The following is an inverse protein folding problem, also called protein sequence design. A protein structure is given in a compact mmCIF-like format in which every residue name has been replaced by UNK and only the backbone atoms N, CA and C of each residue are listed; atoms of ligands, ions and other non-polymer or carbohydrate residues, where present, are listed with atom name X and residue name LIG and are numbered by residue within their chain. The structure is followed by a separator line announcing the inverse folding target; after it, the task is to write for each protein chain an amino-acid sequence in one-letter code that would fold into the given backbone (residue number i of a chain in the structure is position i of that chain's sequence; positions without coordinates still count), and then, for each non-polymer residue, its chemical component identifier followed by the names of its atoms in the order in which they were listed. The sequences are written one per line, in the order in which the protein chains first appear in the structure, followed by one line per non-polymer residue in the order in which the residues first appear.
data_IF_303376721886
#
_entry.id   IF_303376721886
#
_cell.length_a   1.000
_cell.length_b   1.000
_cell.length_c   1.000
_cell.angle_alpha   90.00
_cell.angle_beta   90.00
_cell.angle_gamma   90.00
#
_symmetry.space_group_name_H-M   'P 1'
#
loop_
_entity.id
_entity.type
_entity.pdbx_description
1 polymer ?
#
# COMPACT_ATOMS: atom_id res chain seq x y z
N UNK A 1 43.08 -41.31 81.63
CA UNK A 1 41.89 -40.70 81.86
C UNK A 1 41.56 -39.71 80.66
N UNK A 2 40.80 -39.62 80.25
CA UNK A 2 39.48 -38.25 79.75
C UNK A 2 40.69 -37.44 78.14
N UNK A 3 39.54 -37.01 77.44
CA UNK A 3 38.61 -37.29 77.02
C UNK A 3 38.24 -36.65 75.23
N UNK A 4 37.22 -37.67 74.84
CA UNK A 4 36.90 -37.38 73.19
C UNK A 4 36.66 -36.28 72.87
N UNK A 5 37.01 -35.70 71.82
CA UNK A 5 36.20 -34.94 71.11
C UNK A 5 35.73 -35.64 69.22
N UNK A 6 34.81 -35.42 68.81
CA UNK A 6 34.71 -35.71 67.18
C UNK A 6 34.63 -34.31 66.42
N UNK A 7 35.19 -34.36 65.48
CA UNK A 7 34.44 -33.14 64.46
C UNK A 7 34.54 -33.53 62.85
N UNK A 8 33.94 -33.70 62.51
CA UNK A 8 34.04 -34.17 60.72
C UNK A 8 34.28 -32.63 59.80
N UNK A 9 34.84 -32.79 59.48
CA UNK A 9 35.63 -31.65 58.48
C UNK A 9 35.74 -32.15 57.17
N UNK A 10 34.91 -32.82 56.84
CA UNK A 10 34.74 -33.40 54.94
C UNK A 10 33.81 -32.29 54.68
N UNK A 11 34.24 -31.53 53.69
CA UNK A 11 33.07 -30.63 52.53
C UNK A 11 33.00 -29.37 52.34
N UNK A 12 33.87 -28.26 52.56
CA UNK A 12 33.53 -27.55 52.26
C UNK A 12 35.18 -26.64 51.66
N UNK A 13 35.31 -27.30 50.18
CA UNK A 13 36.58 -26.46 49.42
C UNK A 13 36.62 -26.13 48.00
N UNK A 14 35.11 -26.74 47.80
CA UNK A 14 35.03 -26.70 45.68
C UNK A 14 33.76 -25.90 45.54
N UNK A 15 33.79 -24.52 45.67
CA UNK A 15 32.87 -23.92 45.44
C UNK A 15 33.23 -22.09 45.05
N UNK A 16 34.46 -21.88 44.55
CA UNK A 16 35.11 -20.90 44.23
C UNK A 16 35.50 -20.50 42.52
N UNK A 17 34.38 -20.96 41.82
CA UNK A 17 34.50 -21.16 40.13
C UNK A 17 33.72 -19.89 39.97
N UNK A 18 34.63 -18.68 40.37
CA UNK A 18 33.88 -17.60 40.29
C UNK A 18 33.44 -17.07 38.87
N UNK A 19 31.90 -16.53 38.23
CA UNK A 19 31.48 -16.34 36.96
C UNK A 19 32.59 -15.26 36.38
N UNK A 20 33.59 -15.77 35.44
CA UNK A 20 34.18 -15.10 35.10
C UNK A 20 32.95 -14.14 33.88
N UNK A 21 32.76 -12.80 34.68
CA UNK A 21 31.49 -12.09 33.33
C UNK A 21 32.10 -11.70 32.41
N UNK A 22 31.15 -12.34 31.39
CA UNK A 22 31.86 -12.48 29.85
C UNK A 22 32.33 -10.37 29.61
N UNK A 23 33.54 -10.89 29.03
CA UNK A 23 33.71 -9.42 28.31
C UNK A 23 32.38 -8.61 27.78
N UNK A 24 31.89 -7.80 28.37
CA UNK A 24 30.38 -7.06 27.85
C UNK A 24 31.47 -6.20 26.34
N UNK A 25 30.69 -6.90 25.36
CA UNK A 25 31.45 -6.31 24.13
C UNK A 25 30.55 -5.43 24.03
N UNK A 26 31.43 -3.80 23.77
CA UNK A 26 30.44 -2.74 23.71
C UNK A 26 30.71 -1.92 22.64
N UNK A 27 30.40 -1.98 21.17
CA UNK A 27 30.84 -1.06 20.42
C UNK A 27 29.61 0.11 19.88
N UNK A 28 29.72 0.41 18.47
CA UNK A 28 28.64 1.60 18.30
C UNK A 28 27.35 0.38 18.39
N UNK A 29 27.43 -0.38 17.29
CA UNK A 29 26.14 -1.63 16.95
C UNK A 29 26.24 -2.40 18.15
N UNK A 30 26.95 -2.76 18.94
CA UNK A 30 26.10 -3.92 19.49
C UNK A 30 26.52 -3.82 21.30
N UNK A 31 25.69 -3.85 22.15
CA UNK A 31 26.14 -4.03 23.37
C UNK A 31 25.64 -5.28 24.13
N UNK A 32 26.38 -6.03 25.07
CA UNK A 32 26.17 -7.40 24.80
C UNK A 32 25.82 -8.11 24.33
N UNK A 33 24.58 -8.85 24.64
CA UNK A 33 23.96 -9.84 23.28
C UNK A 33 23.01 -9.44 22.55
N UNK A 34 22.87 -8.12 22.84
CA UNK A 34 21.96 -6.76 22.01
C UNK A 34 22.85 -6.26 20.75
N UNK A 35 22.14 -6.10 19.91
CA UNK A 35 22.54 -6.16 18.63
C UNK A 35 21.45 -4.51 17.76
N UNK A 36 22.63 -3.72 17.28
CA UNK A 36 21.33 -2.43 15.96
C UNK A 36 20.87 -3.14 14.98
N UNK A 37 19.94 -3.33 14.54
CA UNK A 37 19.55 -3.13 13.08
C UNK A 37 18.38 -2.30 12.58
N UNK A 38 18.82 -1.99 11.91
CA UNK A 38 18.72 -0.76 10.58
C UNK A 38 17.30 -1.36 9.75
N UNK A 39 16.29 -1.44 9.63
CA UNK A 39 15.29 -1.85 8.87
C UNK A 39 15.29 -1.16 7.70
N UNK A 40 15.09 -1.71 6.44
CA UNK A 40 14.88 -1.40 5.25
C UNK A 40 13.84 -0.04 5.11
N UNK A 41 14.57 1.44 4.27
CA UNK A 41 13.48 2.20 3.98
C UNK A 41 13.54 1.95 2.33
N UNK A 42 12.44 2.05 2.12
CA UNK A 42 12.41 2.26 0.35
C UNK A 42 11.98 3.45 0.06
N UNK A 43 12.48 3.76 -1.57
CA UNK A 43 12.11 5.11 -1.85
C UNK A 43 11.61 4.57 -3.50
N UNK A 44 10.45 5.14 -3.50
CA UNK A 44 9.64 5.15 -4.67
C UNK A 44 10.03 6.49 -5.80
N UNK A 45 10.14 6.25 -7.19
CA UNK A 45 10.39 7.49 -7.52
C UNK A 45 8.99 7.19 -8.54
N UNK A 46 8.74 8.78 -9.14
CA UNK A 46 7.83 8.97 -9.96
C UNK A 46 6.43 8.09 -9.07
N UNK A 47 5.51 8.25 -10.28
CA UNK A 47 3.69 8.51 -9.78
C UNK A 47 3.15 7.09 -9.20
N UNK A 48 3.11 7.46 -7.74
CA UNK A 48 2.43 6.47 -6.87
C UNK A 48 1.22 5.58 -7.83
N UNK A 49 0.54 5.96 -8.77
CA UNK A 49 -0.52 5.77 -9.96
C UNK A 49 -0.23 6.20 -11.16
N UNK A 50 0.19 4.60 -12.23
CA UNK A 50 0.81 4.49 -13.32
C UNK A 50 -0.80 4.00 -14.09
N UNK A 51 -0.58 4.60 -15.29
CA UNK A 51 -1.66 4.34 -16.38
C UNK A 51 -0.64 3.43 -17.78
N UNK A 52 -0.75 2.62 -17.96
CA UNK A 52 -0.40 1.87 -19.36
C UNK A 52 -1.18 1.48 -20.28
N UNK A 53 -1.17 1.67 -21.81
CA UNK A 53 -1.66 0.73 -22.79
C UNK A 53 -2.36 -0.36 -22.31
N UNK A 54 -3.11 -1.09 -22.82
CA UNK A 54 -3.26 -2.66 -23.42
C UNK A 54 -1.95 -3.13 -23.95
N UNK A 55 -1.39 -3.85 -23.92
CA UNK A 55 -0.19 -4.16 -24.80
C UNK A 55 1.25 -3.71 -25.20
N UNK A 56 0.95 -1.99 -24.62
CA UNK A 56 2.28 -1.77 -24.11
C UNK A 56 3.45 -1.76 -22.85
N UNK A 57 4.97 -1.50 -23.65
CA UNK A 57 5.47 -1.90 -22.33
C UNK A 57 5.54 -1.12 -21.08
N UNK A 58 5.42 -1.69 -20.17
CA UNK A 58 5.22 -1.09 -18.30
C UNK A 58 7.08 -0.75 -18.31
N UNK A 59 7.45 0.45 -17.93
CA UNK A 59 8.75 0.54 -17.21
C UNK A 59 8.87 1.24 -15.95
N UNK A 60 9.58 0.80 -15.33
CA UNK A 60 8.85 1.27 -13.81
C UNK A 60 9.74 2.59 -13.71
N UNK A 61 9.82 3.55 -13.06
CA UNK A 61 10.63 4.55 -12.95
C UNK A 61 11.76 4.50 -11.81
N UNK A 62 11.69 3.95 -11.59
CA UNK A 62 12.54 3.21 -10.55
C UNK A 62 12.50 2.97 -8.89
N UNK A 63 12.88 2.47 -8.10
CA UNK A 63 12.87 1.99 -7.06
C UNK A 63 14.33 1.71 -6.03
N UNK A 64 14.52 2.40 -5.20
CA UNK A 64 15.92 2.13 -4.18
C UNK A 64 15.59 1.58 -2.94
N UNK A 65 16.30 1.05 -2.04
CA UNK A 65 15.85 0.58 -0.86
C UNK A 65 17.87 0.31 0.09
N UNK A 66 17.53 1.65 0.91
CA UNK A 66 18.60 0.93 2.21
C UNK A 66 18.45 0.76 3.13
N UNK A 67 19.86 0.13 4.27
CA UNK A 67 19.43 -0.20 5.61
C UNK A 67 20.55 0.46 6.38
N UNK A 68 20.50 1.48 7.16
CA UNK A 68 21.53 2.49 7.36
C UNK A 68 22.01 2.80 5.78
N UNK A 69 23.06 2.68 5.94
CA UNK A 69 24.05 3.25 4.71
C UNK A 69 24.26 2.37 3.81
N UNK A 70 23.94 0.94 3.67
CA UNK A 70 24.05 0.56 3.01
C UNK A 70 23.00 -0.03 2.14
N UNK A 71 23.35 -0.13 0.73
CA UNK A 71 21.69 -0.58 -0.03
C UNK A 71 21.35 -2.00 -0.18
N UNK A 72 20.24 -2.01 -0.16
CA UNK A 72 19.40 -3.31 -0.06
C UNK A 72 18.65 -3.74 -1.45
N UNK A 73 18.95 -5.07 -2.24
CA UNK A 73 18.44 -5.54 -2.92
C UNK A 73 16.56 -5.05 -2.82
N UNK A 74 15.94 -4.59 -4.06
CA UNK A 74 14.44 -4.60 -3.91
C UNK A 74 13.61 -5.58 -5.03
N UNK A 75 12.95 -6.71 -3.91
CA UNK A 75 12.14 -7.60 -4.98
C UNK A 75 10.73 -7.01 -5.90
N UNK A 76 10.16 -6.89 -6.66
CA UNK A 76 9.03 -6.31 -6.76
C UNK A 76 8.25 -8.00 -7.42
N UNK A 77 6.87 -7.92 -6.92
CA UNK A 77 5.70 -8.79 -7.51
C UNK A 77 4.48 -8.06 -7.15
N UNK A 78 3.88 -8.47 -8.24
CA UNK A 78 3.99 -9.58 -9.16
C UNK A 78 4.96 -9.61 -10.42
N UNK A 79 5.04 -10.06 -11.20
CA UNK A 79 5.09 -10.04 -12.74
C UNK A 79 3.90 -9.45 -13.32
N UNK A 80 3.99 -8.08 -13.77
CA UNK A 80 2.88 -7.74 -14.82
C UNK A 80 2.54 -8.18 -15.81
N UNK A 81 1.73 -8.39 -16.30
CA UNK A 81 1.09 -8.56 -17.67
C UNK A 81 0.18 -7.47 -18.04
N UNK A 82 0.88 -6.97 -18.89
CA UNK A 82 0.55 -5.34 -19.78
C UNK A 82 -0.77 -6.10 -21.01
N UNK A 83 -1.13 -7.41 -21.21
CA UNK A 83 -1.86 -7.59 -22.20
C UNK A 83 -3.23 -7.94 -21.25
N UNK A 84 -3.69 -7.60 -19.97
CA UNK A 84 -4.74 -7.42 -19.67
C UNK A 84 -5.22 -6.43 -18.65
N UNK A 85 -6.31 -6.03 -19.17
CA UNK A 85 -6.69 -5.06 -18.47
C UNK A 85 -7.07 -5.32 -16.78
N UNK A 86 -6.97 -4.25 -16.20
CA UNK A 86 -7.33 -4.56 -14.98
C UNK A 86 -6.50 -3.29 -13.67
N UNK A 87 -6.76 -3.14 -12.59
CA UNK A 87 -5.92 -2.27 -11.61
C UNK A 87 -4.84 -3.09 -10.63
N UNK A 88 -3.41 -3.03 -11.19
CA UNK A 88 -2.07 -4.12 -10.19
C UNK A 88 -1.91 -3.08 -9.08
N UNK A 89 -1.28 -3.93 -8.10
CA UNK A 89 -0.64 -3.22 -6.92
C UNK A 89 0.55 -3.90 -7.27
N UNK A 90 1.67 -3.77 -7.83
CA UNK A 90 2.93 -3.70 -7.57
C UNK A 90 3.46 -3.45 -6.06
N UNK A 91 4.21 -4.45 -5.35
CA UNK A 91 4.87 -4.71 -4.30
C UNK A 91 6.12 -4.63 -4.28
N UNK A 92 7.13 -3.42 -3.67
CA UNK A 92 8.72 -3.51 -3.59
C UNK A 92 8.28 -3.84 -2.23
N UNK A 93 9.38 -5.10 -2.10
CA UNK A 93 10.38 -5.74 -1.08
C UNK A 93 11.56 -5.53 -0.82
N UNK A 94 12.16 -4.85 0.33
CA UNK A 94 13.45 -4.43 0.74
C UNK A 94 13.83 -5.87 2.24
N UNK A 95 14.74 -6.57 2.15
CA UNK A 95 15.28 -7.42 3.59
C UNK A 95 16.63 -6.93 3.73
N UNK A 96 16.28 -6.61 4.95
CA UNK A 96 18.23 -6.58 5.79
C UNK A 96 18.85 -7.73 5.73
N UNK A 97 20.01 -7.66 5.92
CA UNK A 97 21.15 -8.68 6.26
C UNK A 97 20.42 -9.82 7.68
N UNK A 98 19.33 -8.57 8.38
CA UNK A 98 18.98 -9.36 9.63
C UNK A 98 17.94 -10.42 9.51
N UNK A 99 17.06 -10.39 8.61
CA UNK A 99 15.74 -10.54 8.17
C UNK A 99 14.82 -9.97 8.39
N UNK A 100 14.84 -8.76 8.64
CA UNK A 100 14.22 -7.67 8.65
C UNK A 100 13.67 -6.79 7.18
N UNK A 101 12.15 -7.00 7.23
CA UNK A 101 11.87 -6.28 5.80
C UNK A 101 11.16 -4.83 5.63
N UNK A 102 10.53 -4.25 4.47
CA UNK A 102 9.76 -3.26 4.85
C UNK A 102 9.55 -3.30 3.09
N UNK A 103 8.09 -2.82 3.23
CA UNK A 103 7.64 -2.45 1.79
C UNK A 103 7.05 -0.94 1.70
N UNK A 104 6.85 -1.02 0.30
CA UNK A 104 6.08 -0.36 -0.58
C UNK A 104 5.48 -0.70 -1.87
N UNK A 105 4.90 0.20 -2.47
CA UNK A 105 3.81 0.17 -3.56
C UNK A 105 3.41 1.09 -4.74
N UNK A 106 3.50 0.56 -5.42
CA UNK A 106 2.60 1.42 -7.04
C UNK A 106 1.55 0.75 -7.67
N UNK A 107 0.94 1.25 -8.32
CA UNK A 107 -0.26 1.10 -8.55
C UNK A 107 -0.32 0.96 -10.33
N UNK A 108 -0.32 -0.08 -11.11
CA UNK A 108 -0.56 0.17 -12.34
C UNK A 108 -1.90 -0.70 -12.90
N UNK A 109 -1.98 0.78 -13.79
CA UNK A 109 -3.38 0.59 -14.19
C UNK A 109 -3.44 0.38 -15.86
N UNK A 110 -3.63 -1.27 -16.20
CA UNK A 110 -3.19 -1.86 -17.64
C UNK A 110 -4.94 -1.70 -18.16
N UNK A 111 -4.87 -0.42 -19.28
CA UNK A 111 -6.32 -0.43 -19.73
C UNK A 111 -6.41 -0.32 -21.06
N UNK A 112 -7.74 -0.57 -21.83
CA UNK A 112 -8.25 -0.39 -23.33
C UNK A 112 -9.17 0.87 -23.43
N UNK A 113 -9.09 1.74 -24.09
CA UNK A 113 -10.11 2.83 -24.15
C UNK A 113 -10.45 2.83 -25.56
N UNK A 114 -11.77 3.36 -26.32
CA UNK A 114 -12.00 3.72 -27.13
C UNK A 114 -11.78 5.10 -28.01
N UNK A 115 -11.61 5.38 -28.80
CA UNK A 115 -11.51 6.72 -29.24
C UNK A 115 -12.84 7.95 -28.61
N UNK A 116 -13.95 6.98 -28.19
CA UNK A 116 -14.72 8.04 -27.65
C UNK A 116 -14.86 8.37 -26.10
N UNK A 117 -14.04 7.50 -25.48
CA UNK A 117 -13.50 7.94 -24.10
C UNK A 117 -12.73 9.47 -24.34
N UNK A 118 -11.91 9.54 -25.12
CA UNK A 118 -11.62 10.98 -25.60
C UNK A 118 -12.00 12.46 -25.60
N UNK A 119 -13.10 11.84 -26.51
CA UNK A 119 -14.23 12.94 -26.48
C UNK A 119 -15.07 13.36 -25.54
N UNK A 120 -15.16 12.40 -24.66
CA UNK A 120 -15.68 12.77 -23.06
C UNK A 120 -14.89 12.51 -22.15
N UNK A 121 -14.49 13.62 -21.55
CA UNK A 121 -13.86 13.82 -20.23
C UNK A 121 -14.50 13.89 -19.26
N UNK A 122 -14.36 12.61 -18.45
CA UNK A 122 -15.43 12.91 -16.93
C UNK A 122 -14.85 13.41 -15.88
N UNK A 123 -13.91 14.23 -16.01
CA UNK A 123 -12.67 14.67 -14.82
C UNK A 123 -13.90 15.59 -14.38
N UNK A 124 -14.03 16.55 -12.89
CA UNK A 124 -14.41 17.27 -12.36
C UNK A 124 -15.06 17.13 -10.99
N UNK A 125 -15.73 17.78 -10.44
CA UNK A 125 -16.40 17.76 -9.00
C UNK A 125 -17.40 17.42 -9.13
N UNK A 126 -18.00 16.03 -8.62
CA UNK A 126 -19.68 15.64 -8.27
C UNK A 126 -20.08 15.78 -7.18
N UNK A 127 -21.11 16.00 -6.99
CA UNK A 127 -21.14 16.75 -5.63
C UNK A 127 -22.55 15.79 -5.46
N UNK A 128 -22.42 14.68 -4.34
CA UNK A 128 -23.40 14.14 -3.59
C UNK A 128 -24.50 15.03 -2.47
N UNK A 129 -25.36 15.08 -3.47
CA UNK A 129 -27.06 15.98 -2.66
C UNK A 129 -27.32 15.60 -1.30
N UNK A 130 -26.88 14.36 -0.86
CA UNK A 130 -27.69 13.43 0.06
C UNK A 130 -26.47 13.81 1.76
N UNK A 131 -25.44 14.01 1.02
CA UNK A 131 -23.89 14.34 2.29
C UNK A 131 -23.60 15.47 2.22
N UNK A 132 -23.75 16.52 0.83
CA UNK A 132 -23.11 18.33 0.75
C UNK A 132 -21.93 17.90 0.32
N UNK A 133 -21.00 16.50 0.15
CA UNK A 133 -19.59 16.54 -0.16
C UNK A 133 -19.57 15.92 -1.44
N UNK A 134 -18.45 16.01 -2.31
CA UNK A 134 -18.01 15.81 -3.57
C UNK A 134 -17.34 14.81 -3.56
N UNK A 135 -17.34 13.95 -5.03
CA UNK A 135 -15.96 13.21 -5.72
C UNK A 135 -15.67 14.14 -6.48
N UNK A 136 -14.12 13.73 -6.35
CA UNK A 136 -13.20 14.33 -7.36
C UNK A 136 -12.94 13.68 -8.49
N UNK A 137 -12.69 13.81 -9.78
CA UNK A 137 -13.01 12.99 -10.70
C UNK A 137 -11.17 13.46 -11.33
N UNK A 138 -10.00 12.91 -11.04
CA UNK A 138 -9.04 13.48 -11.77
C UNK A 138 -8.35 12.46 -12.97
N UNK A 139 -8.26 12.75 -14.05
CA UNK A 139 -7.49 12.26 -15.13
C UNK A 139 -5.86 12.09 -15.30
N UNK A 140 -6.10 10.94 -15.68
CA UNK A 140 -4.32 10.49 -15.55
C UNK A 140 -4.26 9.63 -16.85
N UNK A 141 -5.21 9.32 -17.57
CA UNK A 141 -5.14 8.86 -18.90
C UNK A 141 -6.38 9.10 -19.33
N UNK A 142 -6.81 8.68 -20.98
CA UNK A 142 -7.69 8.46 -21.73
C UNK A 142 -8.51 7.33 -20.90
N UNK A 143 -9.73 7.66 -20.70
CA UNK A 143 -10.80 6.72 -19.99
C UNK A 143 -10.36 6.15 -18.55
N UNK A 144 -8.84 6.73 -17.98
CA UNK A 144 -8.65 6.62 -16.64
C UNK A 144 -8.60 7.56 -15.67
N UNK A 145 -9.61 7.67 -14.24
CA UNK A 145 -9.75 8.48 -13.54
C UNK A 145 -9.16 8.09 -12.10
N UNK A 146 -8.68 9.13 -11.39
CA UNK A 146 -8.46 8.64 -9.79
C UNK A 146 -9.35 9.57 -9.32
N UNK A 147 -10.67 8.77 -8.29
CA UNK A 147 -11.87 9.40 -7.95
C UNK A 147 -11.23 9.55 -6.34
N UNK A 148 -11.23 10.74 -6.00
CA UNK A 148 -11.68 10.94 -4.54
C UNK A 148 -12.71 11.07 -4.21
N UNK A 149 -12.74 10.41 -2.82
CA UNK A 149 -13.98 10.15 -1.95
C UNK A 149 -15.02 9.53 -2.69
N UNK A 150 -15.04 8.06 -3.22
CA UNK A 150 -15.60 7.58 -4.44
C UNK A 150 -17.00 6.80 -3.78
N UNK A 151 -17.19 7.16 -2.31
CA UNK A 151 -18.38 6.87 -1.58
C UNK A 151 -19.22 8.24 -1.09
N UNK A 152 -18.38 9.49 -1.33
CA UNK A 152 -19.17 11.02 -1.03
C UNK A 152 -19.50 10.92 0.57
N UNK A 153 -18.16 10.10 1.12
CA UNK A 153 -18.81 10.06 2.57
C UNK A 153 -17.95 11.61 3.42
N UNK A 154 -18.94 11.49 4.54
CA UNK A 154 -18.48 13.07 5.36
C UNK A 154 -16.87 12.66 5.75
N UNK A 155 -16.69 11.65 6.07
CA UNK A 155 -15.33 11.05 6.53
C UNK A 155 -14.51 10.52 5.59
N UNK A 156 -13.32 10.16 5.97
CA UNK A 156 -12.47 9.82 5.11
C UNK A 156 -12.55 10.19 3.73
N UNK A 157 -12.26 11.45 3.43
CA UNK A 157 -12.59 12.12 2.46
C UNK A 157 -11.25 12.31 1.84
N UNK A 158 -9.74 11.59 1.98
CA UNK A 158 -9.16 11.20 1.25
C UNK A 158 -8.86 10.18 0.40
N UNK A 159 -9.73 9.14 0.77
CA UNK A 159 -9.92 7.83 0.15
C UNK A 159 -9.88 8.24 -1.23
N UNK A 160 -8.93 7.51 -2.33
CA UNK A 160 -8.76 7.29 -3.56
C UNK A 160 -8.48 5.94 -4.30
N UNK A 161 -9.50 6.27 -5.34
CA UNK A 161 -9.61 5.13 -6.37
C UNK A 161 -9.20 5.27 -7.66
N UNK A 162 -8.64 4.13 -8.60
CA UNK A 162 -8.90 4.22 -9.86
C UNK A 162 -10.26 3.93 -10.47
N UNK A 163 -11.01 4.84 -11.29
CA UNK A 163 -12.09 4.89 -11.80
C UNK A 163 -11.42 4.59 -13.30
N UNK A 164 -12.43 3.71 -14.24
CA UNK A 164 -12.45 3.77 -15.65
C UNK A 164 -13.28 3.56 -16.52
N UNK A 165 -13.13 4.35 -17.57
CA UNK A 165 -14.22 4.97 -18.71
C UNK A 165 -13.46 4.31 -19.73
N UNK A 166 -13.92 2.85 -20.64
CA UNK A 166 -13.61 2.39 -21.56
C UNK A 166 -14.11 2.87 -22.93
N UNK A 167 -15.48 3.26 -22.91
CA UNK A 167 -16.23 4.07 -23.77
C UNK A 167 -16.70 5.59 -24.30
N UNK A 168 -16.23 6.26 -23.01
CA UNK A 168 -16.92 7.45 -23.01
C UNK A 168 -18.37 7.73 -22.16
N UNK A 169 -18.86 6.23 -22.40
CA UNK A 169 -20.08 6.40 -21.45
C UNK A 169 -20.47 5.59 -20.39
N UNK A 170 -19.18 4.36 -20.24
CA UNK A 170 -19.73 3.70 -19.07
C UNK A 170 -17.99 4.03 -17.99
N UNK A 171 -18.69 3.30 -16.96
CA UNK A 171 -17.73 3.93 -15.69
C UNK A 171 -17.79 2.47 -14.96
N UNK A 172 -16.92 2.44 -14.12
CA UNK A 172 -16.43 1.27 -13.15
C UNK A 172 -15.37 1.83 -12.39
N UNK A 173 -15.30 1.20 -11.04
CA UNK A 173 -13.97 0.98 -10.08
C UNK A 173 -13.89 -0.69 -10.03
N UNK A 174 -12.92 -1.02 -10.98
CA UNK A 174 -12.26 -2.47 -10.87
C UNK A 174 -11.89 -2.44 -9.51
N UNK A 175 -11.74 -4.11 -9.37
CA UNK A 175 -11.68 -4.52 -8.08
C UNK A 175 -9.93 -4.14 -7.79
N UNK A 176 -9.48 -3.65 -6.71
CA UNK A 176 -7.61 -3.31 -6.63
C UNK A 176 -8.09 -2.78 -5.05
N UNK A 177 -6.98 -2.70 -4.68
CA UNK A 177 -6.63 -2.57 -3.35
C UNK A 177 -7.10 -0.53 -3.21
N UNK A 178 -7.82 -0.30 -2.38
CA UNK A 178 -7.47 1.76 -2.71
C UNK A 178 -6.72 2.44 -1.62
N UNK A 179 -6.61 3.51 -1.45
CA UNK A 179 -5.25 3.90 -0.99
C UNK A 179 -5.68 3.56 0.99
N UNK A 180 -6.43 3.39 1.17
CA UNK A 180 -6.71 2.89 2.53
C UNK A 180 -6.51 1.25 2.99
N UNK A 181 -6.30 0.75 2.22
CA UNK A 181 -5.18 -0.49 1.65
C UNK A 181 -6.94 -1.50 1.94
N UNK A 182 -7.75 -1.23 1.26
CA UNK A 182 -9.20 -1.87 1.78
C UNK A 182 -9.01 -2.60 0.18
N UNK A 183 -9.72 -3.77 -0.03
CA UNK A 183 -10.13 -3.86 -1.16
C UNK A 183 -11.63 -2.95 -1.43
N UNK A 184 -11.59 -2.28 -2.75
CA UNK A 184 -12.52 -1.76 -2.95
C UNK A 184 -13.08 -1.86 -4.63
N UNK A 185 -14.29 -1.68 -5.11
CA UNK A 185 -14.94 -1.99 -6.35
C UNK A 185 -16.04 -1.07 -6.20
N UNK A 186 -16.82 -1.39 -7.44
CA UNK A 186 -18.21 -0.89 -7.87
C UNK A 186 -18.76 -1.94 -8.35
N UNK A 187 -20.52 -1.62 -8.25
CA UNK A 187 -21.78 -1.72 -8.96
C UNK A 187 -22.30 -0.95 -9.23
N UNK A 188 -23.82 -1.70 -10.09
CA UNK A 188 -24.91 -1.01 -10.40
C UNK A 188 -24.43 0.28 -10.85
N UNK A 189 -23.67 0.31 -11.75
CA UNK A 189 -23.18 1.97 -12.15
C UNK A 189 -23.71 2.27 -13.29
N UNK A 190 -24.21 3.35 -13.34
CA UNK A 190 -24.72 4.08 -14.27
C UNK A 190 -23.86 6.05 -14.60
N UNK A 191 -23.88 5.91 -15.97
CA UNK A 191 -23.49 7.24 -16.65
C UNK A 191 -24.56 7.96 -17.27
N UNK A 192 -24.94 9.17 -17.08
CA UNK A 192 -26.05 9.93 -17.78
C UNK A 192 -25.43 11.24 -18.36
N UNK A 193 -24.89 11.10 -19.55
CA UNK A 193 -24.32 12.46 -19.91
C UNK A 193 -25.58 13.10 -20.36
N UNK A 194 -25.91 14.34 -19.37
CA UNK A 194 -26.54 15.31 -19.28
C UNK A 194 -25.50 16.61 -19.37
N UNK A 195 -26.51 18.00 -19.07
CA UNK A 195 -25.79 19.14 -18.36
C UNK A 195 -26.85 19.61 -17.00
N UNK A 196 -26.40 19.30 -16.17
CA UNK A 196 -25.07 18.32 -15.54
C UNK A 196 -25.03 17.01 -15.74
N UNK A 197 -24.09 16.68 -15.68
CA UNK A 197 -23.42 14.85 -15.89
C UNK A 197 -23.67 14.37 -14.74
N UNK A 198 -24.48 12.96 -14.56
CA UNK A 198 -25.06 12.39 -13.69
C UNK A 198 -24.22 10.87 -13.24
N UNK A 199 -23.90 10.67 -11.91
CA UNK A 199 -23.53 9.64 -12.30
C UNK A 199 -23.80 8.17 -11.04
N UNK A 200 -24.01 6.92 -11.11
CA UNK A 200 -24.51 6.47 -9.84
C UNK A 200 -23.71 5.52 -9.74
N UNK A 201 -23.38 4.79 -8.46
CA UNK A 201 -22.98 3.40 -8.37
C UNK A 201 -23.37 2.85 -7.28
N UNK A 202 -23.00 1.83 -6.49
CA UNK A 202 -22.65 1.51 -5.49
C UNK A 202 -20.91 1.17 -4.77
N UNK A 203 -20.35 1.73 -3.97
CA UNK A 203 -19.21 1.99 -3.64
C UNK A 203 -19.20 0.60 -2.48
N UNK A 204 -18.62 -0.69 -2.98
CA UNK A 204 -17.75 -1.57 -2.09
C UNK A 204 -16.77 -1.30 -1.44
N UNK A 205 -16.82 -0.69 -0.05
CA UNK A 205 -15.72 -0.68 0.91
C UNK A 205 -15.91 -0.71 1.92
N UNK A 206 -15.53 -1.44 3.24
CA UNK A 206 -15.47 -1.98 4.24
C UNK A 206 -16.09 -1.01 5.20
N UNK A 207 -15.20 0.45 4.33
CA UNK A 207 -15.61 1.94 5.32
C UNK A 207 -16.56 2.49 4.59
N UNK A 208 -17.52 1.78 4.14
CA UNK A 208 -18.68 2.61 3.42
C UNK A 208 -20.11 1.72 3.69
N UNK A 209 -20.85 2.25 3.45
CA UNK A 209 -22.17 1.51 3.58
C UNK A 209 -22.53 1.28 1.73
N UNK A 210 -23.37 0.10 1.64
CA UNK A 210 -23.62 -0.34 0.56
C UNK A 210 -24.68 -0.22 -0.24
N UNK A 211 -24.87 1.24 -0.11
CA UNK A 211 -26.23 1.97 -0.77
C UNK A 211 -25.63 2.55 -1.84
N UNK A 212 -26.78 2.87 -3.42
CA UNK A 212 -26.62 3.29 -4.42
C UNK A 212 -26.49 4.73 -3.75
N UNK A 213 -25.43 5.45 -4.85
CA UNK A 213 -24.77 7.02 -4.78
C UNK A 213 -25.31 7.16 -6.16
N UNK A 214 -25.54 8.48 -6.09
CA UNK A 214 -26.35 9.88 -7.16
C UNK A 214 -25.11 11.28 -6.45
N UNK A 215 -24.55 11.31 -8.11
CA UNK A 215 -23.64 12.16 -7.92
C UNK A 215 -23.67 13.18 -8.98
N UNK A 216 -23.74 14.38 -9.28
CA UNK A 216 -24.14 15.44 -9.72
C UNK A 216 -22.93 16.10 -10.07
N UNK A 217 -22.50 16.24 -11.60
CA UNK A 217 -21.32 17.20 -11.69
C UNK A 217 -21.60 18.64 -11.55
N UNK A 218 -20.06 19.12 -11.41
CA UNK A 218 -20.01 20.70 -10.15
C UNK A 218 -19.94 21.75 -11.54
#
# INVERSE_FOLDING_TARGET
MKKTYALIFAGILTMIMSCSKDPIISTNDQVGISKITYYPTITVTGNSIVAVANGSVFTDPGVKASAGSADVPVVTTPTLNTNTDGVYTLTYTATNKDGFSSTATRTVVVYTTAADAAAHDLSGSYLRAATGVSAIWTKIALGVYVVQNPGGAVSGTSLTVVAINPSGYTISIPSQRASDGNVSQSTSESYINLSPAIYKWIFLNPTYGTGLRTFVKQ
#
